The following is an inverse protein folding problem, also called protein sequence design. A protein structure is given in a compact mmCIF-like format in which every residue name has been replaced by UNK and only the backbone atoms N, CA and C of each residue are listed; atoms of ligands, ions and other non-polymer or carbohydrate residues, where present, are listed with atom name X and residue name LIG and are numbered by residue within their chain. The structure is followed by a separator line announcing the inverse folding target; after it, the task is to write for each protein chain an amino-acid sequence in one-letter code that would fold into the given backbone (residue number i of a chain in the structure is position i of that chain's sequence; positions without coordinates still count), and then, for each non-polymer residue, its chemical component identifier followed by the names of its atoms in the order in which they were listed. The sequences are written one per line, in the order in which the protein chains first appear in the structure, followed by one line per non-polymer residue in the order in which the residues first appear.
data_IF_485751524602
#
_entry.id   IF_485751524602
#
_cell.length_a   1.000
_cell.length_b   1.000
_cell.length_c   1.000
_cell.angle_alpha   90.00
_cell.angle_beta   90.00
_cell.angle_gamma   90.00
#
_symmetry.space_group_name_H-M   'P 1'
#
loop_
_entity.id
_entity.type
_entity.pdbx_description
1 polymer ?
#
# COMPACT_ATOMS: atom_id res chain seq x y z
N UNK A 1 -63.63 7.82 -29.44
CA UNK A 1 -62.85 7.02 -28.11
C UNK A 1 -61.57 6.95 -28.60
N UNK A 2 -60.76 7.30 -27.75
CA UNK A 2 -59.09 8.24 -27.64
C UNK A 2 -58.97 7.59 -26.22
N UNK A 3 -58.20 6.48 -26.39
CA UNK A 3 -57.09 6.32 -25.36
C UNK A 3 -55.70 6.40 -25.43
N UNK A 4 -55.93 7.18 -24.42
CA UNK A 4 -54.25 7.96 -24.16
C UNK A 4 -53.20 6.68 -23.85
N UNK A 5 -52.24 6.46 -24.74
CA UNK A 5 -51.29 6.11 -24.80
C UNK A 5 -50.41 6.87 -23.10
N UNK A 6 -50.69 5.90 -22.09
CA UNK A 6 -49.72 6.51 -20.98
C UNK A 6 -47.73 6.01 -21.68
N UNK A 7 -47.19 6.89 -21.94
CA UNK A 7 -46.06 7.05 -22.09
C UNK A 7 -45.00 6.40 -20.86
N UNK A 8 -44.49 5.70 -20.62
CA UNK A 8 -43.86 5.13 -19.10
C UNK A 8 -42.55 6.11 -19.19
N UNK A 9 -42.33 7.15 -18.68
CA UNK A 9 -41.01 7.65 -18.11
C UNK A 9 -40.33 6.86 -17.63
N UNK A 10 -39.00 6.49 -17.81
CA UNK A 10 -37.55 5.39 -17.75
C UNK A 10 -37.22 6.45 -16.60
N UNK A 11 -37.67 5.51 -15.16
CA UNK A 11 -37.22 5.35 -13.33
C UNK A 11 -35.43 5.44 -14.13
N UNK A 12 -35.44 6.98 -13.40
CA UNK A 12 -34.13 7.14 -13.36
C UNK A 12 -33.16 6.55 -12.14
N UNK A 13 -31.55 6.32 -12.25
CA UNK A 13 -31.02 5.58 -11.15
C UNK A 13 -31.15 6.20 -10.27
N UNK A 14 -31.80 7.35 -9.85
CA UNK A 14 -31.89 8.54 -8.36
C UNK A 14 -32.34 8.05 -7.15
N UNK A 15 -33.33 6.81 -7.25
CA UNK A 15 -34.10 6.70 -6.63
C UNK A 15 -34.33 5.05 -6.20
N UNK A 16 -32.80 4.50 -6.39
CA UNK A 16 -33.21 3.15 -5.24
C UNK A 16 -32.58 3.93 -3.97
N UNK A 17 -33.52 3.44 -2.91
CA UNK A 17 -32.77 3.75 -1.69
C UNK A 17 -31.48 3.06 -0.88
N UNK A 18 -30.66 4.19 -1.03
CA UNK A 18 -28.92 3.38 -0.34
C UNK A 18 -29.41 2.89 0.75
N UNK A 19 -29.02 1.42 0.96
CA UNK A 19 -29.04 0.45 2.17
C UNK A 19 -28.41 1.20 3.01
N UNK A 20 -29.05 1.34 3.71
CA UNK A 20 -28.32 2.61 5.30
C UNK A 20 -26.88 1.92 5.68
N UNK A 21 -27.12 0.31 5.75
CA UNK A 21 -25.67 -0.29 6.28
C UNK A 21 -24.12 0.43 5.22
N UNK A 22 -24.69 0.03 4.02
CA UNK A 22 -23.61 0.14 3.38
C UNK A 22 -23.62 1.72 2.91
N UNK A 23 -24.46 2.94 3.10
CA UNK A 23 -24.03 3.90 3.64
C UNK A 23 -23.29 4.26 4.60
N UNK A 24 -23.23 3.62 6.17
CA UNK A 24 -22.57 3.86 7.49
C UNK A 24 -20.99 3.19 6.60
N UNK A 25 -20.92 2.23 6.13
CA UNK A 25 -19.47 1.29 6.01
C UNK A 25 -18.79 2.53 5.11
N UNK A 26 -19.31 3.22 4.17
CA UNK A 26 -18.71 3.91 2.91
C UNK A 26 -18.31 5.27 4.10
N UNK A 27 -18.89 5.76 5.22
CA UNK A 27 -18.98 6.44 5.30
C UNK A 27 -17.96 6.53 6.74
N UNK A 28 -18.00 5.61 7.66
CA UNK A 28 -16.57 4.46 8.23
C UNK A 28 -15.38 4.77 7.62
N UNK A 29 -15.51 4.05 5.90
CA UNK A 29 -14.03 3.96 5.36
C UNK A 29 -13.45 5.67 5.51
N UNK A 30 -14.49 6.34 4.65
CA UNK A 30 -14.24 7.65 4.29
C UNK A 30 -13.40 8.67 5.28
N UNK A 31 -14.03 8.51 6.51
CA UNK A 31 -13.59 9.03 7.82
C UNK A 31 -12.24 8.09 8.08
N UNK A 32 -12.27 6.82 8.10
CA UNK A 32 -10.42 6.37 8.00
C UNK A 32 -9.51 7.15 7.33
N UNK A 33 -9.89 7.03 6.04
CA UNK A 33 -9.22 7.74 5.12
C UNK A 33 -8.77 9.03 5.76
N UNK A 34 -9.84 9.99 5.77
CA UNK A 34 -9.58 11.07 6.28
C UNK A 34 -8.67 11.27 7.16
N UNK A 35 -8.80 10.81 8.60
CA UNK A 35 -7.85 10.95 9.54
C UNK A 35 -7.09 10.14 9.54
N UNK A 36 -6.30 9.03 9.07
CA UNK A 36 -5.52 8.30 8.93
C UNK A 36 -3.98 9.33 8.52
N UNK A 37 -4.18 10.00 7.29
CA UNK A 37 -2.38 10.80 7.59
C UNK A 37 -2.85 11.79 8.74
N UNK A 38 -3.90 12.22 9.28
CA UNK A 38 -3.38 13.22 10.62
C UNK A 38 -3.01 12.47 11.63
N UNK A 39 -3.37 11.08 11.24
CA UNK A 39 -2.68 10.23 12.49
C UNK A 39 -1.12 9.93 12.34
N UNK A 40 -1.21 9.51 11.53
CA UNK A 40 0.25 9.15 10.85
C UNK A 40 1.51 10.31 11.04
N UNK A 41 1.17 11.60 10.51
CA UNK A 41 1.78 12.88 10.93
C UNK A 41 1.68 13.10 12.65
N UNK A 42 1.01 13.38 13.37
CA UNK A 42 1.00 13.36 14.28
C UNK A 42 1.81 12.16 14.97
N UNK A 43 1.74 10.64 14.84
CA UNK A 43 2.53 9.57 15.29
C UNK A 43 3.77 10.13 15.03
N UNK A 44 4.24 10.98 13.88
CA UNK A 44 5.87 11.16 13.16
C UNK A 44 6.12 11.97 14.32
N UNK A 45 5.39 13.06 14.62
CA UNK A 45 5.65 14.16 15.36
C UNK A 45 5.99 13.79 16.59
N UNK A 46 5.12 12.62 17.23
CA UNK A 46 5.49 12.42 18.50
C UNK A 46 6.92 11.47 18.74
N UNK A 47 7.00 10.73 17.75
CA UNK A 47 8.10 9.82 17.55
C UNK A 47 9.38 10.77 17.81
N UNK A 48 9.12 11.93 16.79
CA UNK A 48 10.12 12.66 16.44
C UNK A 48 10.76 13.81 18.13
N UNK A 49 9.26 13.96 18.95
CA UNK A 49 9.90 14.22 20.30
C UNK A 49 9.86 13.55 21.35
N UNK A 50 9.90 12.71 21.19
CA UNK A 50 9.83 11.30 22.36
C UNK A 50 10.88 10.50 21.67
N UNK A 51 12.30 10.30 21.06
CA UNK A 51 12.43 8.83 20.37
C UNK A 51 12.79 8.51 21.76
N UNK A 52 13.35 8.21 22.84
CA UNK A 52 13.64 7.41 23.92
C UNK A 52 12.82 6.56 24.38
N UNK A 53 11.19 7.23 23.98
CA UNK A 53 9.81 5.85 24.33
C UNK A 53 10.31 5.36 23.17
N UNK A 54 9.93 5.38 21.49
CA UNK A 54 9.62 4.59 20.64
C UNK A 54 10.72 4.19 20.24
N UNK A 55 11.90 4.51 19.91
CA UNK A 55 13.10 3.96 19.96
C UNK A 55 13.07 2.16 20.15
N UNK A 56 12.83 1.65 21.56
CA UNK A 56 13.45 0.78 22.14
C UNK A 56 12.04 -0.53 21.73
N UNK A 57 11.26 0.11 20.50
CA UNK A 57 10.33 -0.62 20.20
C UNK A 57 10.48 -1.04 18.59
N UNK A 58 11.71 -1.10 18.22
CA UNK A 58 11.90 -1.09 17.18
C UNK A 58 12.34 -2.83 16.71
N UNK A 59 12.67 -3.67 17.96
CA UNK A 59 12.09 -5.10 17.41
C UNK A 59 11.07 -5.18 17.35
N UNK A 60 9.91 -4.47 17.86
CA UNK A 60 8.24 -4.85 17.13
C UNK A 60 8.19 -4.63 16.08
N UNK A 61 8.65 -3.83 15.15
CA UNK A 61 8.18 -3.93 14.06
C UNK A 61 7.91 -4.76 13.08
N UNK A 62 8.65 -5.73 12.63
CA UNK A 62 8.29 -7.00 12.30
C UNK A 62 6.66 -7.61 12.61
N UNK A 63 5.94 -7.86 13.92
CA UNK A 63 5.19 -8.09 14.27
C UNK A 63 4.07 -7.40 14.12
N UNK A 64 4.44 -5.90 14.11
CA UNK A 64 3.22 -5.06 14.15
C UNK A 64 2.83 -5.13 12.56
N UNK A 65 4.37 -4.92 11.36
CA UNK A 65 3.42 -5.42 9.79
C UNK A 65 2.75 -6.92 9.73
N UNK A 66 3.20 -7.79 10.57
CA UNK A 66 2.38 -9.03 10.24
C UNK A 66 1.30 -9.28 11.15
N UNK A 67 0.70 -8.25 11.93
CA UNK A 67 -0.76 -7.81 12.60
C UNK A 67 -1.70 -7.16 11.47
N UNK A 68 -1.04 -6.32 10.55
CA UNK A 68 -1.49 -5.32 9.55
C UNK A 68 -1.73 -6.15 8.13
N UNK A 69 -0.59 -7.40 7.92
CA UNK A 69 -0.70 -8.18 7.10
C UNK A 69 -1.88 -9.34 7.55
N UNK A 70 -2.23 -10.00 8.56
CA UNK A 70 -3.21 -10.61 9.06
C UNK A 70 -4.37 -9.82 8.92
N UNK A 71 -4.89 -8.46 9.29
CA UNK A 71 -5.88 -7.83 8.92
C UNK A 71 -6.20 -7.95 7.06
N UNK A 72 -5.32 -7.49 6.38
CA UNK A 72 -5.32 -7.42 4.91
C UNK A 72 -5.89 -9.03 4.69
N UNK A 73 -5.14 -10.03 5.12
CA UNK A 73 -5.81 -11.26 4.97
C UNK A 73 -7.38 -11.48 5.06
N UNK A 74 -7.45 -11.11 6.00
CA UNK A 74 -9.57 -11.01 6.40
C UNK A 74 -10.10 -10.06 5.74
N UNK A 75 -9.75 -9.26 4.83
CA UNK A 75 -9.94 -8.41 4.02
C UNK A 75 -10.39 -9.49 2.46
N UNK A 76 -9.50 -10.21 2.30
CA UNK A 76 -9.68 -10.85 0.74
C UNK A 76 -10.49 -12.01 0.52
N UNK A 77 -10.88 -12.19 -0.35
CA UNK A 77 -12.24 -13.05 -0.66
C UNK A 77 -11.91 -14.41 -1.60
N UNK A 78 -12.40 -15.18 -1.80
CA UNK A 78 -12.15 -15.76 -3.34
C UNK A 78 -12.81 -15.37 -4.68
N UNK A 79 -14.07 -14.45 -4.76
CA UNK A 79 -13.90 -13.78 -5.87
C UNK A 79 -13.02 -12.64 -6.24
N UNK A 80 -12.17 -12.06 -5.53
CA UNK A 80 -10.81 -11.44 -5.51
C UNK A 80 -10.15 -12.30 -6.79
N UNK A 81 -9.70 -13.40 -6.72
CA UNK A 81 -8.83 -13.98 -7.16
C UNK A 81 -9.68 -14.32 -8.69
N UNK A 82 -11.22 -14.72 -8.49
CA UNK A 82 -11.58 -14.83 -9.86
C UNK A 82 -11.42 -13.57 -10.61
N UNK A 83 -11.38 -12.63 -9.74
CA UNK A 83 -11.05 -11.21 -11.13
C UNK A 83 -9.86 -10.84 -11.83
N UNK A 84 -8.87 -11.65 -11.15
CA UNK A 84 -7.49 -12.08 -11.98
C UNK A 84 -7.74 -12.69 -13.39
N UNK A 85 -8.59 -13.82 -13.20
CA UNK A 85 -8.59 -14.72 -14.20
C UNK A 85 -9.83 -14.18 -15.45
N UNK A 86 -10.56 -13.47 -15.40
CA UNK A 86 -11.51 -12.83 -15.90
C UNK A 86 -10.58 -11.57 -16.90
N UNK A 87 -9.56 -10.64 -15.73
CA UNK A 87 -8.96 -9.95 -16.86
C UNK A 87 -7.70 -9.85 -16.34
N UNK A 88 -6.75 -11.02 -17.10
CA UNK A 88 -5.19 -11.39 -16.62
C UNK A 88 -4.62 -11.09 -17.39
N UNK A 89 -4.73 -9.88 -18.69
CA UNK A 89 -4.01 -8.77 -19.10
C UNK A 89 -3.69 -7.25 -18.55
N UNK A 90 -5.08 -6.38 -17.85
CA UNK A 90 -5.17 -5.82 -16.96
C UNK A 90 -4.52 -5.99 -15.75
N UNK A 91 -4.65 -6.96 -15.08
CA UNK A 91 -3.68 -7.53 -14.19
C UNK A 91 -2.37 -7.40 -14.48
N UNK A 92 -1.76 -8.65 -15.36
CA UNK A 92 -0.38 -8.47 -15.49
C UNK A 92 0.31 -7.02 -16.14
N UNK A 93 -0.48 -6.51 -16.94
CA UNK A 93 -0.20 -4.63 -16.89
C UNK A 93 0.28 -4.07 -15.14
N UNK A 94 -0.34 -4.54 -14.78
CA UNK A 94 -0.73 -3.38 -13.67
C UNK A 94 0.62 -3.73 -12.49
N UNK A 95 0.91 -5.27 -12.45
CA UNK A 95 2.28 -5.82 -11.64
C UNK A 95 3.07 -5.63 -12.77
N UNK A 96 3.56 -5.89 -13.78
CA UNK A 96 4.80 -5.41 -14.40
C UNK A 96 4.60 -3.65 -14.19
N UNK A 97 3.65 -2.88 -14.28
CA UNK A 97 3.90 -1.06 -14.64
C UNK A 97 4.09 -1.34 -13.09
N UNK A 98 3.97 -2.06 -12.13
CA UNK A 98 3.91 -1.68 -10.46
C UNK A 98 5.72 -1.63 -10.57
N UNK A 99 6.67 -3.19 -10.55
CA UNK A 99 7.64 -3.48 -10.80
C UNK A 99 8.82 -3.35 -11.37
N UNK A 100 8.11 -2.49 -12.47
CA UNK A 100 9.22 -1.88 -13.41
C UNK A 100 9.06 -0.01 -13.12
N UNK A 101 8.27 0.65 -13.35
CA UNK A 101 7.68 2.29 -12.83
C UNK A 101 8.27 2.55 -11.73
N UNK A 102 8.55 1.64 -10.61
CA UNK A 102 8.64 2.22 -9.13
C UNK A 102 9.63 1.56 -8.76
N UNK A 103 10.46 0.92 -8.72
CA UNK A 103 11.96 0.67 -8.72
C UNK A 103 12.57 1.26 -9.46
N UNK A 104 12.58 1.74 -10.66
CA UNK A 104 13.23 2.22 -11.42
C UNK A 104 13.08 4.02 -11.63
N UNK A 105 12.08 4.60 -11.00
CA UNK A 105 11.60 5.73 -10.69
C UNK A 105 12.66 6.08 -8.98
N UNK A 106 12.38 4.76 -8.10
CA UNK A 106 13.68 5.06 -6.99
C UNK A 106 14.76 4.84 -7.04
N UNK A 107 15.45 4.39 -8.10
CA UNK A 107 16.16 4.68 -8.83
C UNK A 107 17.34 5.83 -9.04
N UNK A 108 16.28 6.47 -10.20
CA UNK A 108 16.25 7.25 -11.06
C UNK A 108 16.42 8.91 -9.76
N UNK A 109 15.52 8.85 -9.03
CA UNK A 109 15.43 9.78 -8.17
C UNK A 109 16.49 9.93 -7.09
N UNK A 110 16.79 8.34 -6.50
CA UNK A 110 18.44 8.26 -5.62
C UNK A 110 19.57 9.01 -6.44
N UNK A 111 19.48 8.67 -7.75
CA UNK A 111 20.64 9.00 -8.42
C UNK A 111 20.58 10.88 -8.75
N UNK A 112 19.05 11.32 -9.19
CA UNK A 112 19.45 12.51 -9.85
C UNK A 112 19.22 13.25 -8.53
N UNK A 113 18.92 13.05 -7.38
CA UNK A 113 19.10 13.98 -6.12
C UNK A 113 20.15 13.69 -5.45
N UNK A 114 20.84 12.66 -5.81
CA UNK A 114 22.88 12.35 -5.24
C UNK A 114 22.51 11.77 -3.31
N UNK A 115 21.27 11.04 -3.24
CA UNK A 115 21.35 10.35 -1.99
C UNK A 115 22.33 10.03 -1.50
N UNK A 116 22.39 10.11 -0.40
CA UNK A 116 23.29 9.10 0.69
C UNK A 116 22.78 7.82 0.41
N UNK A 117 23.66 6.57 0.31
CA UNK A 117 23.61 5.23 -0.18
C UNK A 117 22.37 4.90 0.92
N UNK A 118 22.12 5.19 2.21
CA UNK A 118 21.41 4.67 3.10
C UNK A 118 19.83 5.18 2.72
N UNK A 119 19.62 6.08 2.53
CA UNK A 119 18.54 6.97 1.79
C UNK A 119 18.15 6.50 0.43
N UNK A 120 19.40 6.26 -0.45
CA UNK A 120 19.23 5.95 -1.93
C UNK A 120 18.60 4.30 -1.62
N UNK A 121 18.99 3.73 -0.98
CA UNK A 121 18.80 2.14 -0.93
C UNK A 121 17.14 1.95 -0.40
N UNK A 122 16.88 2.97 0.88
CA UNK A 122 15.30 3.55 1.66
C UNK A 122 14.21 3.38 0.05
N UNK A 123 14.84 4.61 -0.43
CA UNK A 123 13.54 4.84 -1.46
C UNK A 123 13.55 4.09 -2.46
N UNK A 124 15.01 3.31 -3.17
CA UNK A 124 14.61 2.31 -4.03
C UNK A 124 13.84 0.62 -3.59
N UNK A 125 14.12 0.67 -2.28
CA UNK A 125 13.11 -0.50 -1.13
C UNK A 125 11.54 -0.59 -1.18
N UNK A 126 11.49 1.23 -0.74
CA UNK A 126 9.95 1.92 -1.31
C UNK A 126 9.43 1.53 -2.82
N UNK A 127 10.21 2.00 -3.66
CA UNK A 127 9.82 1.11 -4.84
C UNK A 127 10.20 -0.33 -5.29
N UNK A 128 10.47 -1.15 -4.25
CA UNK A 128 10.67 -2.62 -4.92
C UNK A 128 8.84 -3.07 -4.21
N UNK A 129 8.73 -2.48 -2.59
CA UNK A 129 7.82 -3.12 -1.96
C UNK A 129 6.19 -3.34 -2.96
N UNK A 130 5.50 -4.40 -2.81
CA UNK A 130 4.07 -4.42 -3.48
C UNK A 130 3.24 -3.36 -3.17
N UNK A 131 2.42 -3.16 -3.33
CA UNK A 131 0.76 -2.14 -3.40
C UNK A 131 0.64 -2.32 -2.35
N UNK A 132 0.21 -1.11 -1.58
CA UNK A 132 -0.01 -1.06 -0.75
C UNK A 132 -1.72 -1.06 -0.09
N UNK A 133 -2.10 -1.67 0.76
CA UNK A 133 -3.80 -2.06 0.88
C UNK A 133 -4.84 -0.24 0.87
N UNK A 134 -3.91 0.33 1.12
CA UNK A 134 -4.54 1.70 1.10
C UNK A 134 -4.58 2.23 -0.48
N UNK A 135 -4.10 1.56 -1.07
CA UNK A 135 -4.31 2.01 -3.28
C UNK A 135 -5.81 1.63 -3.21
N UNK A 136 -6.05 0.37 -2.42
CA UNK A 136 -7.38 -0.28 -2.79
C UNK A 136 -8.62 1.00 -2.26
N UNK A 137 -8.21 1.82 -1.35
CA UNK A 137 -9.14 2.67 -0.74
C UNK A 137 -9.35 3.95 -1.48
N UNK A 138 -8.01 4.40 -2.07
CA UNK A 138 -8.08 5.49 -2.84
C UNK A 138 -8.60 5.42 -4.38
N UNK A 139 -8.49 4.02 -5.10
CA UNK A 139 -9.13 3.53 -6.13
C UNK A 139 -10.71 2.98 -6.13
N UNK A 140 -10.89 3.06 -4.88
CA UNK A 140 -13.05 3.14 -4.44
C UNK A 140 -13.09 4.99 -4.71
N UNK A 141 -12.44 5.55 -3.97
CA UNK A 141 -12.33 7.31 -3.32
C UNK A 141 -12.52 8.34 -5.08
N UNK A 142 -11.96 7.55 -6.30
CA UNK A 142 -11.88 8.02 -7.38
C UNK A 142 -12.50 7.45 -8.51
N UNK A 143 -13.52 6.67 -7.77
CA UNK A 143 -14.22 5.67 -9.07
C UNK A 143 -13.32 4.68 -9.65
N UNK A 144 -12.20 4.20 -9.28
CA UNK A 144 -11.62 3.18 -10.46
C UNK A 144 -11.95 1.86 -10.23
N UNK A 145 -11.73 1.11 -10.75
CA UNK A 145 -12.06 -0.23 -10.73
C UNK A 145 -11.52 -1.00 -9.38
N UNK A 146 -11.99 -1.10 -8.25
CA UNK A 146 -11.81 -1.57 -7.55
C UNK A 146 -11.15 -3.08 -6.93
N UNK A 147 -11.98 -3.99 -8.28
CA UNK A 147 -11.61 -5.61 -8.21
C UNK A 147 -10.37 -6.00 -8.78
N UNK A 148 -10.08 -4.94 -9.79
CA UNK A 148 -8.96 -4.99 -10.54
C UNK A 148 -7.56 -4.24 -9.57
N UNK A 149 -8.04 -3.18 -8.78
CA UNK A 149 -7.21 -3.08 -7.43
C UNK A 149 -6.94 -3.64 -6.68
N UNK A 150 -7.38 -4.77 -6.17
CA UNK A 150 -7.50 -5.43 -5.31
C UNK A 150 -6.79 -6.76 -5.28
N UNK A 151 -7.01 -7.62 -7.63
CA UNK A 151 -6.84 -8.12 -7.84
C UNK A 151 -4.84 -8.05 -7.86
N UNK A 152 -4.52 -6.93 -8.23
CA UNK A 152 -3.17 -6.52 -8.93
C UNK A 152 -2.69 -6.54 -7.40
N UNK A 153 -3.16 -5.83 -6.02
CA UNK A 153 -2.44 -5.74 -4.89
C UNK A 153 -2.06 -6.92 -4.06
N UNK A 154 -3.39 -8.11 -4.38
CA UNK A 154 -3.14 -9.03 -3.65
C UNK A 154 -2.17 -10.17 -4.31
N UNK A 155 -1.83 -10.15 -5.94
CA UNK A 155 -0.77 -10.84 -6.64
C UNK A 155 0.53 -10.22 -6.72
N UNK A 156 1.14 -9.04 -6.57
CA UNK A 156 2.11 -8.16 -6.35
C UNK A 156 2.76 -9.00 -4.85
N UNK A 157 1.06 -8.74 -3.73
CA UNK A 157 1.76 -9.27 -2.35
C UNK A 157 2.19 -10.55 -1.98
N UNK A 158 1.66 -11.55 -3.19
CA UNK A 158 2.17 -12.70 -2.94
C UNK A 158 2.85 -13.09 -3.80
N UNK A 159 3.64 -12.26 -4.81
CA UNK A 159 4.79 -12.69 -5.25
C UNK A 159 5.79 -11.93 -4.98
N UNK A 160 5.77 -10.59 -3.67
CA UNK A 160 6.88 -9.91 -3.18
C UNK A 160 7.79 -10.36 -2.84
N UNK A 161 7.83 -11.61 -1.84
CA UNK A 161 8.81 -12.41 -1.32
C UNK A 161 9.67 -12.87 -2.57
N UNK A 162 9.93 -13.29 -3.49
CA UNK A 162 10.98 -13.22 -4.54
C UNK A 162 11.19 -11.72 -5.30
N UNK A 163 10.10 -11.16 -6.15
CA UNK A 163 10.29 -10.45 -6.43
C UNK A 163 11.13 -8.63 -5.65
N UNK A 164 10.54 -8.72 -4.67
CA UNK A 164 11.38 -7.77 -3.97
C UNK A 164 12.31 -7.51 -3.29
N UNK A 165 12.96 -8.65 -3.02
CA UNK A 165 14.73 -9.22 -2.58
C UNK A 165 15.42 -9.26 -4.21
N UNK A 166 15.15 -9.50 -4.48
CA UNK A 166 15.66 -9.02 -6.24
C UNK A 166 16.37 -7.81 -6.91
N UNK A 167 15.05 -7.23 -7.01
CA UNK A 167 14.55 -6.11 -7.79
C UNK A 167 15.68 -5.07 -6.85
N UNK A 168 15.59 -5.16 -5.43
CA UNK A 168 16.62 -5.06 -4.23
C UNK A 168 18.01 -4.99 -4.44
N UNK A 169 18.16 -6.02 -4.49
CA UNK A 169 20.04 -6.57 -5.20
C UNK A 169 20.29 -6.05 -6.31
N UNK A 170 19.99 -6.01 -7.58
CA UNK A 170 19.75 -5.50 -8.62
C UNK A 170 19.99 -4.31 -8.72
N UNK A 171 19.14 -2.81 -8.18
CA UNK A 171 19.03 -2.05 -8.01
C UNK A 171 19.92 -1.00 -6.70
N UNK A 172 20.02 -1.49 -5.98
CA UNK A 172 20.42 -0.90 -4.17
C UNK A 172 21.77 -1.74 -4.16
N UNK A 173 22.29 -2.53 -4.55
CA UNK A 173 23.24 -3.59 -4.44
C UNK A 173 24.62 -2.89 -4.68
N UNK A 174 24.81 -1.85 -5.44
CA UNK A 174 25.94 -1.11 -5.68
C UNK A 174 26.11 -0.15 -4.69
N UNK A 175 24.99 0.29 -3.68
CA UNK A 175 24.88 1.12 -2.81
C UNK A 175 25.48 0.91 -1.26
N UNK A 176 25.03 -0.60 -1.02
CA UNK A 176 24.88 -1.37 0.47
C UNK A 176 24.87 -2.93 0.04
N UNK A 177 25.47 -3.64 0.90
CA UNK A 177 25.32 -5.26 0.75
C UNK A 177 23.79 -5.57 0.93
N UNK A 178 23.35 -6.53 0.39
CA UNK A 178 22.07 -6.76 0.35
C UNK A 178 22.10 -8.63 0.80
N UNK A 179 21.35 -8.97 1.97
CA UNK A 179 20.67 -10.10 1.71
C UNK A 179 19.90 -10.62 1.27
N UNK A 180 20.16 -10.63 0.60
CA UNK A 180 18.65 -10.96 -0.67
C UNK A 180 17.56 -12.11 -0.20
N UNK A 181 18.62 -13.29 1.20
CA UNK A 181 18.45 -14.52 1.63
C UNK A 181 17.64 -14.23 2.53
N UNK A 182 17.89 -13.45 3.63
CA UNK A 182 17.11 -13.07 4.78
C UNK A 182 15.89 -12.28 4.09
N UNK A 183 16.47 -11.55 3.10
CA UNK A 183 14.85 -10.43 2.79
C UNK A 183 13.76 -11.40 2.68
N UNK A 184 13.59 -12.38 1.33
CA UNK A 184 13.04 -13.58 1.21
C UNK A 184 12.47 -14.09 2.77
N UNK A 185 13.14 -14.36 3.48
CA UNK A 185 12.83 -15.15 4.72
C UNK A 185 11.54 -14.38 5.55
N UNK A 186 12.08 -12.82 5.72
CA UNK A 186 11.22 -12.12 6.37
C UNK A 186 10.20 -11.95 5.52
N UNK A 187 10.11 -11.70 4.67
CA UNK A 187 9.24 -11.38 3.33
C UNK A 187 7.62 -12.25 3.94
N UNK A 188 8.07 -13.52 3.79
CA UNK A 188 7.55 -14.69 4.01
C UNK A 188 7.00 -14.57 5.53
N UNK A 189 7.58 -14.50 6.57
CA UNK A 189 7.53 -14.78 7.75
C UNK A 189 6.81 -13.26 7.87
N UNK A 190 6.23 -12.78 7.58
CA UNK A 190 6.01 -11.07 7.76
C UNK A 190 4.94 -10.63 7.29
N UNK A 191 5.26 -10.98 6.04
CA UNK A 191 3.83 -10.71 5.13
C UNK A 191 2.96 -11.85 4.46
N UNK A 192 3.67 -13.33 4.18
CA UNK A 192 3.02 -14.45 3.27
C UNK A 192 2.20 -14.92 4.28
N UNK A 193 2.68 -15.00 5.20
CA UNK A 193 2.54 -16.52 6.14
C UNK A 193 1.18 -15.24 7.23
N UNK A 194 1.24 -14.11 7.42
CA UNK A 194 -0.10 -13.63 7.96
C UNK A 194 -1.13 -13.41 6.81
N UNK A 195 -0.92 -13.36 5.63
CA UNK A 195 -1.89 -12.96 4.79
C UNK A 195 -2.46 -14.07 4.67
N UNK A 196 -1.48 -15.20 4.27
CA UNK A 196 -2.40 -16.38 4.43
C UNK A 196 -3.63 -17.04 5.72
N UNK A 197 -2.58 -16.49 6.27
CA UNK A 197 -3.91 -17.29 7.92
C UNK A 197 -4.73 -16.00 7.82
N UNK A 198 -4.69 -14.66 7.36
CA UNK A 198 -6.05 -14.08 7.38
C UNK A 198 -7.16 -14.63 6.65
N UNK A 199 -6.44 -14.98 5.72
CA UNK A 199 -7.27 -15.43 4.45
C UNK A 199 -8.44 -16.69 4.96
N UNK A 200 -7.08 -17.81 5.77
CA UNK A 200 -7.74 -19.20 6.32
C UNK A 200 -8.79 -18.77 7.43
N UNK A 201 -8.48 -17.32 8.13
CA UNK A 201 -9.31 -17.49 9.18
C UNK A 201 -10.43 -16.65 8.66
N UNK A 202 -10.94 -16.00 7.58
CA UNK A 202 -11.79 -15.32 6.55
C UNK A 202 -12.58 -16.73 5.85
N UNK A 203 -12.31 -17.93 5.23
CA UNK A 203 -13.07 -18.87 5.15
C UNK A 203 -13.54 -19.53 6.17
N UNK A 204 -12.90 -20.25 7.29
CA UNK A 204 -13.56 -20.79 8.30
C UNK A 204 -13.98 -19.88 9.43
N UNK A 205 -13.56 -18.72 9.78
CA UNK A 205 -14.34 -18.29 10.64
C UNK A 205 -15.37 -16.94 10.46
N UNK A 206 -16.18 -17.00 9.26
CA UNK A 206 -16.91 -16.16 8.48
C UNK A 206 -17.47 -15.30 9.56
N UNK A 207 -18.22 -16.38 10.47
CA UNK A 207 -18.88 -15.12 11.49
C UNK A 207 -18.40 -14.45 12.97
N UNK A 208 -17.43 -14.14 12.56
CA UNK A 208 -16.50 -13.71 13.96
C UNK A 208 -15.84 -13.13 12.72
N UNK A 209 -15.23 -13.02 11.56
CA UNK A 209 -14.48 -12.01 10.98
C UNK A 209 -15.47 -11.18 10.65
N UNK A 210 -16.63 -11.18 9.85
CA UNK A 210 -17.98 -10.45 9.72
C UNK A 210 -17.63 -9.48 10.83
N UNK A 211 -17.85 -9.78 12.08
CA UNK A 211 -18.20 -9.07 13.48
C UNK A 211 -16.90 -7.42 13.51
N UNK A 212 -15.38 -7.93 13.16
CA UNK A 212 -14.33 -7.52 13.14
C UNK A 212 -14.04 -6.55 11.73
N UNK A 213 -14.35 -7.19 11.08
CA UNK A 213 -14.23 -6.44 9.59
C UNK A 213 -14.52 -4.51 9.28
N UNK A 214 -15.43 -4.12 10.62
CA UNK A 214 -15.35 -2.73 10.41
C UNK A 214 -14.43 -2.21 11.56
N UNK A 215 -13.72 -2.95 12.36
CA UNK A 215 -12.57 -2.22 12.92
C UNK A 215 -11.48 -2.38 12.10
N UNK A 216 -11.39 -3.14 11.09
CA UNK A 216 -9.83 -3.24 10.56
C UNK A 216 -9.02 -2.36 10.17
N UNK A 217 -10.09 -1.40 9.78
CA UNK A 217 -9.38 -0.08 8.83
C UNK A 217 -8.84 0.45 10.00
N UNK A 218 -8.99 1.36 11.26
CA UNK A 218 -8.90 1.55 12.31
C UNK A 218 -7.60 0.58 13.10
N UNK A 219 -7.81 -0.65 13.01
CA UNK A 219 -6.76 -1.26 13.68
C UNK A 219 -5.42 -0.65 13.12
N UNK A 220 -5.09 -1.34 11.76
CA UNK A 220 -4.56 -0.81 10.52
C UNK A 220 -4.11 0.47 10.98
N UNK A 221 -4.69 1.29 10.62
CA UNK A 221 -4.01 2.94 10.97
C UNK A 221 -3.62 3.23 12.39
N UNK A 222 -3.91 2.31 13.70
CA UNK A 222 -2.91 2.65 14.73
C UNK A 222 -1.88 1.63 15.10
N UNK A 223 -1.90 0.65 14.00
CA UNK A 223 -0.55 0.07 13.80
C UNK A 223 0.46 0.33 12.69
N UNK A 224 0.09 1.19 11.67
CA UNK A 224 0.49 2.26 10.75
C UNK A 224 1.39 3.21 11.46
N UNK A 225 0.55 3.91 12.37
CA UNK A 225 0.83 5.31 12.67
C UNK A 225 2.02 4.68 13.95
N UNK A 226 1.80 3.58 14.93
CA UNK A 226 2.64 3.13 15.58
C UNK A 226 4.56 3.01 14.80
N UNK A 227 4.11 2.37 14.12
CA UNK A 227 5.32 1.85 13.14
C UNK A 227 6.08 3.20 12.79
N UNK A 228 5.29 3.97 12.44
CA UNK A 228 5.73 5.61 11.47
C UNK A 228 6.48 6.25 12.95
N UNK A 229 5.77 6.23 14.06
CA UNK A 229 6.39 6.85 15.16
C UNK A 229 7.58 6.04 15.74
N UNK A 230 8.14 4.63 15.85
CA UNK A 230 9.12 4.01 15.68
C UNK A 230 10.31 4.32 15.20
N UNK A 231 9.85 4.34 13.52
CA UNK A 231 10.73 4.85 12.35
C UNK A 231 11.37 6.05 12.55
N UNK A 232 10.53 6.80 12.78
CA UNK A 232 11.10 8.44 12.87
C UNK A 232 11.81 9.13 14.18
N UNK A 233 11.29 8.30 15.30
CA UNK A 233 11.94 7.85 16.78
C UNK A 233 13.72 7.64 16.09
N UNK A 234 13.99 6.66 15.53
CA UNK A 234 15.11 5.81 14.68
C UNK A 234 15.86 6.88 14.82
N UNK A 235 15.75 7.58 13.57
CA UNK A 235 15.84 8.61 12.80
C UNK A 235 16.03 10.00 13.17
N UNK A 236 15.57 10.70 14.39
CA UNK A 236 15.29 11.62 15.23
C UNK A 236 16.39 12.94 14.68
N UNK A 237 17.50 12.32 15.14
CA UNK A 237 18.66 12.89 15.01
C UNK A 237 19.53 13.62 13.69
N UNK A 238 18.59 12.35 12.58
CA UNK A 238 19.42 13.22 11.34
C UNK A 238 17.68 13.47 10.20
N UNK A 239 16.79 13.70 10.77
CA UNK A 239 15.57 14.07 10.38
C UNK A 239 15.93 15.85 9.54
N UNK A 240 16.62 16.52 10.80
CA UNK A 240 16.59 17.80 10.53
C UNK A 240 17.62 18.34 9.39
N UNK A 241 17.83 17.21 9.00
CA UNK A 241 19.19 17.28 7.90
C UNK A 241 18.84 16.73 6.90
N UNK A 242 17.79 15.45 6.96
CA UNK A 242 17.51 14.60 5.29
C UNK A 242 16.24 15.12 5.31
N UNK A 243 15.65 15.28 5.99
CA UNK A 243 14.18 15.21 5.77
C UNK A 243 13.49 16.11 4.72
N UNK A 244 14.03 17.04 4.47
CA UNK A 244 13.53 18.53 3.22
C UNK A 244 13.57 17.20 1.73
N UNK A 245 15.01 16.42 1.92
CA UNK A 245 15.14 15.95 0.18
C UNK A 245 14.79 14.53 0.19
N UNK A 246 14.19 13.42 1.27
CA UNK A 246 13.67 12.87 1.81
C UNK A 246 12.19 13.22 1.30
N UNK A 247 11.62 13.97 1.81
CA UNK A 247 10.39 14.65 1.66
C UNK A 247 9.95 14.93 0.27
N UNK A 248 11.44 15.61 -0.49
CA UNK A 248 11.17 15.52 -2.04
C UNK A 248 10.83 14.79 -2.81
N UNK A 249 12.00 13.53 -2.26
CA UNK A 249 12.12 12.22 -3.31
C UNK A 249 10.85 11.44 -3.37
N UNK A 250 10.33 11.63 -1.98
CA UNK A 250 8.52 10.33 -2.07
C UNK A 250 7.60 11.48 -2.53
N UNK A 251 7.82 12.68 -2.67
CA UNK A 251 6.57 13.51 -3.54
C UNK A 251 7.00 12.75 -4.97
N UNK A 252 8.31 13.52 -5.09
CA UNK A 252 8.81 12.57 -6.78
C UNK A 252 8.20 11.19 -7.35
N UNK A 253 8.68 10.02 -6.14
CA UNK A 253 8.44 8.84 -6.47
C UNK A 253 7.06 8.48 -6.60
N UNK A 254 6.09 8.73 -5.77
CA UNK A 254 4.48 8.78 -5.67
C UNK A 254 3.92 9.27 -6.55
N UNK A 255 4.53 11.08 -7.53
CA UNK A 255 3.51 11.06 -8.46
C UNK A 255 4.36 10.55 -9.72
N UNK A 256 5.21 10.76 -9.70
CA UNK A 256 5.43 9.32 -10.88
C UNK A 256 5.15 8.07 -10.92
N UNK A 257 4.62 7.47 -10.02
CA UNK A 257 4.00 6.11 -9.69
C UNK A 257 2.67 6.57 -10.36
N UNK A 258 1.55 7.30 -9.66
CA UNK A 258 0.47 7.85 -10.15
C UNK A 258 0.63 8.03 -11.42
N UNK A 259 1.65 9.04 -12.12
CA UNK A 259 1.35 9.50 -13.55
C UNK A 259 1.85 8.34 -14.98
N UNK A 260 2.84 7.98 -14.19
CA UNK A 260 3.15 6.55 -15.04
C UNK A 260 2.12 5.44 -14.94
N UNK A 261 1.67 5.04 -13.76
CA UNK A 261 0.91 4.18 -13.88
C UNK A 261 -0.68 4.41 -14.56
N UNK A 262 -1.23 5.51 -14.25
CA UNK A 262 -2.05 6.03 -15.29
C UNK A 262 -1.77 6.12 -16.83
N UNK A 263 -0.80 6.53 -17.16
CA UNK A 263 -0.49 6.25 -18.76
C UNK A 263 -0.34 4.63 -19.05
N UNK A 264 0.38 3.96 -17.98
CA UNK A 264 0.22 2.94 -18.36
C UNK A 264 -0.69 1.91 -18.92
N UNK A 265 -1.66 2.23 -17.98
CA UNK A 265 -2.85 1.93 -18.20
C UNK A 265 -3.70 2.01 -19.57
N UNK A 266 -3.65 3.58 -19.96
CA UNK A 266 -4.00 4.18 -20.73
C UNK A 266 -3.01 3.60 -22.84
N UNK A 267 -1.87 3.43 -22.26
CA UNK A 267 -0.85 2.43 -23.27
C UNK A 267 -1.68 0.99 -23.41
N UNK A 268 -2.22 0.45 -22.48
CA UNK A 268 -3.00 -0.47 -22.42
C UNK A 268 -4.41 -0.97 -22.59
N UNK A 269 -4.73 0.22 -23.32
CA UNK A 269 -5.85 0.55 -23.34
C UNK A 269 -6.92 0.01 -22.65
N UNK A 270 -7.02 -0.03 -21.73
CA UNK A 270 -8.17 -0.19 -20.27
C UNK A 270 -8.78 1.55 -20.59
N UNK A 271 -9.75 1.11 -19.81
CA UNK A 271 -10.80 1.84 -19.70
C UNK A 271 -10.34 2.84 -18.46
N UNK A 272 -11.69 4.04 -18.29
CA UNK A 272 -10.93 5.43 -17.54
C UNK A 272 -11.26 4.71 -15.66
N UNK A 273 -11.97 3.59 -15.70
CA UNK A 273 -12.19 3.17 -14.32
C UNK A 273 -10.49 1.83 -14.53
N UNK A 274 -10.35 1.50 -14.70
CA UNK A 274 -9.24 0.84 -15.07
C UNK A 274 -7.96 1.41 -14.78
N UNK A 275 -7.63 2.75 -15.59
CA UNK A 275 -6.58 3.41 -15.90
C UNK A 275 -6.51 4.03 -14.20
N UNK A 276 -7.76 4.09 -13.44
CA UNK A 276 -7.19 5.03 -12.28
C UNK A 276 -6.98 4.19 -10.98
N UNK A 277 -7.46 2.79 -11.07
CA UNK A 277 -6.97 1.47 -10.40
C UNK A 277 -5.59 1.71 -10.36
N UNK A 278 -5.04 1.58 -12.10
CA UNK A 278 -3.50 1.28 -11.81
C UNK A 278 -2.63 2.59 -11.35
N UNK A 279 -3.02 3.43 -11.83
CA UNK A 279 -2.45 4.77 -10.73
C UNK A 279 -2.15 4.32 -9.61
N UNK A 280 -2.86 3.94 -8.50
CA UNK A 280 -3.02 4.44 -7.11
C UNK A 280 -1.94 2.64 -7.00
N UNK A 281 -2.21 1.82 -8.08
CA UNK A 281 -1.54 0.72 -7.45
C UNK A 281 -0.54 0.51 -7.77
N UNK A 282 -0.01 1.38 -8.43
CA UNK A 282 1.77 1.45 -9.19
C UNK A 282 2.08 2.59 -8.19
N UNK A 283 1.38 3.86 -8.02
CA UNK A 283 1.99 4.83 -7.08
C UNK A 283 1.78 4.67 -5.52
N UNK A 284 1.39 3.78 -5.19
CA UNK A 284 1.41 3.91 -3.72
C UNK A 284 1.60 2.80 -2.95
N UNK A 285 3.15 1.99 -2.33
CA UNK A 285 3.21 0.98 -1.76
C UNK A 285 3.42 0.79 -0.39
N UNK A 286 3.69 -0.94 -0.34
CA UNK A 286 3.31 -1.44 1.09
C UNK A 286 4.37 -0.42 1.85
N UNK A 287 4.67 0.80 2.19
CA UNK A 287 5.31 1.30 3.16
C UNK A 287 5.57 0.62 4.39
N UNK A 288 4.89 -0.09 4.94
CA UNK A 288 4.83 -0.75 6.01
C UNK A 288 5.99 -2.12 6.15
N UNK A 289 5.77 -2.74 4.74
CA UNK A 289 6.88 -3.58 4.57
C UNK A 289 8.33 -2.96 4.29
N UNK A 290 8.35 -1.88 3.49
CA UNK A 290 9.48 -1.32 3.07
C UNK A 290 10.28 -0.71 5.00
N UNK A 291 9.70 -0.05 5.38
CA UNK A 291 10.09 0.12 6.49
C UNK A 291 10.60 -0.50 7.57
N UNK A 292 9.84 -2.43 7.75
CA UNK A 292 10.55 -3.17 8.33
C UNK A 292 11.93 -3.63 7.13
N UNK A 293 11.75 -4.03 6.31
CA UNK A 293 12.91 -4.44 5.84
C UNK A 293 14.55 -3.50 5.81
N UNK A 294 13.73 -2.30 5.49
CA UNK A 294 14.67 -1.25 5.89
C UNK A 294 15.21 -1.37 7.29
N UNK A 295 14.35 -1.59 8.36
CA UNK A 295 14.89 -1.21 9.67
C UNK A 295 15.83 -2.67 9.95
N UNK A 296 15.21 -3.90 9.33
CA UNK A 296 15.93 -4.91 9.67
C UNK A 296 17.47 -5.66 8.89
N UNK A 297 16.99 -5.31 7.31
CA UNK A 297 18.34 -5.66 7.19
C UNK A 297 19.49 -4.41 6.89
N UNK A 298 19.00 -2.63 7.15
CA UNK A 298 19.90 -1.69 6.92
C UNK A 298 20.08 -1.19 8.18
N UNK A 299 19.15 0.23 8.23
CA UNK A 299 19.01 1.60 9.06
C UNK A 299 17.84 2.00 9.40
N UNK A 300 18.05 2.68 10.50
CA UNK A 300 16.45 3.43 10.64
C UNK A 300 16.57 4.65 9.68
N UNK A 301 17.69 5.04 9.46
CA UNK A 301 17.69 6.05 7.74
C UNK A 301 17.08 5.68 6.88
N UNK A 302 17.57 4.21 6.36
CA UNK A 302 17.20 3.44 5.25
C UNK A 302 15.71 3.52 5.31
N UNK A 303 14.75 3.18 6.53
CA UNK A 303 13.23 3.29 7.01
C UNK A 303 12.67 4.80 6.53
N UNK A 304 13.70 6.09 6.33
CA UNK A 304 12.71 7.27 6.85
C UNK A 304 11.93 7.14 5.20
N UNK A 305 12.34 7.15 3.87
CA UNK A 305 11.38 7.42 3.03
C UNK A 305 10.44 6.59 3.29
N UNK A 306 10.27 5.45 3.72
CA UNK A 306 8.98 4.58 3.85
C UNK A 306 8.20 5.22 4.91
N UNK A 307 8.20 5.98 5.88
CA UNK A 307 7.85 6.36 6.88
C UNK A 307 7.02 8.45 6.38
N UNK A 308 7.58 8.89 5.17
CA UNK A 308 7.16 10.28 4.97
C UNK A 308 5.83 9.57 3.72
#
# INVERSE_FOLDING_TARGET
MLEATKSSEPRTDADTPVNPALAAEARIARIAVTVFPLLVVLAGVVGFLAPGTFKPLAPSVPYLLGIIMFCMGLTLTPPDFASVAKRPWAVVLGIVAHYVIMPGAGWLIAQALHLEPELAVGVILVGCAPSGTASNVMAFLAKGDVALSVAVASVSTLIAPIVTPLLVLFLAGSYLQIDAGGMVLDIVKTVLLPVIAGLLARLFLKRVVAKVLPALPWASAVVISLIVAIVVAGSASKIVAAGGIVFLAVVLHNGFGLGLGYLAGKLGRLDDKARRALAFEVGMQNSGLAATLATAHFSPLAALPSAV
#
